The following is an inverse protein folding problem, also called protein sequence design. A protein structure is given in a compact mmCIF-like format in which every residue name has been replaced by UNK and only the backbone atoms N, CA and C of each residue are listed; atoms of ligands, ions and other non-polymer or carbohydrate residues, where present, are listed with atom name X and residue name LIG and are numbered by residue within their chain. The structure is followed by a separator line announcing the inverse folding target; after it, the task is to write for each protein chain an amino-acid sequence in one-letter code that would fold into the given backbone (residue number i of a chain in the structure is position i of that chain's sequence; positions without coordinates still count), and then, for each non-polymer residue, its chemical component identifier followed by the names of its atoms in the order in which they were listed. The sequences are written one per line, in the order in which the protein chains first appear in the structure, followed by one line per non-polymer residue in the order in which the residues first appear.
data_IF_249213760338
#
_entry.id   IF_249213760338
#
_cell.length_a   1.000
_cell.length_b   1.000
_cell.length_c   1.000
_cell.angle_alpha   90.00
_cell.angle_beta   90.00
_cell.angle_gamma   90.00
#
_symmetry.space_group_name_H-M   'P 1'
#
loop_
_entity.id
_entity.type
_entity.pdbx_description
1 polymer ?
#
# COMPACT_ATOMS: atom_id res chain seq x y z
N UNK A 1 -10.41 -67.40 -14.68
CA UNK A 1 -11.23 -66.85 -14.89
C UNK A 1 -10.90 -65.26 -14.37
N UNK A 2 -10.03 -64.60 -15.30
CA UNK A 2 -11.58 -63.15 -15.91
C UNK A 2 -11.33 -62.35 -14.83
N UNK A 3 -10.67 -60.94 -14.97
CA UNK A 3 -10.80 -59.99 -15.86
C UNK A 3 -12.27 -59.25 -15.74
N UNK A 4 -12.01 -58.16 -15.95
CA UNK A 4 -12.81 -56.81 -16.41
C UNK A 4 -13.23 -56.42 -14.57
N UNK A 5 -12.79 -55.27 -13.93
CA UNK A 5 -13.10 -53.84 -14.06
C UNK A 5 -12.09 -52.70 -13.90
N UNK A 6 -11.30 -52.50 -14.74
CA UNK A 6 -10.54 -51.21 -14.85
C UNK A 6 -11.02 -50.61 -15.72
N UNK A 7 -12.10 -49.49 -15.62
CA UNK A 7 -12.97 -48.37 -16.49
C UNK A 7 -13.61 -47.57 -15.48
N UNK A 8 -13.45 -46.60 -14.36
CA UNK A 8 -14.17 -46.01 -14.03
C UNK A 8 -14.05 -45.20 -12.73
N UNK A 9 -12.65 -44.20 -12.89
CA UNK A 9 -12.33 -42.42 -12.77
C UNK A 9 -11.30 -41.71 -13.14
N UNK A 10 -11.44 -41.96 -14.73
CA UNK A 10 -10.71 -40.77 -15.68
C UNK A 10 -11.10 -39.44 -15.26
N UNK A 11 -11.17 -38.84 -13.98
CA UNK A 11 -11.08 -37.25 -13.68
C UNK A 11 -9.83 -36.87 -14.18
N UNK A 12 -9.89 -36.23 -15.54
CA UNK A 12 -9.17 -35.22 -16.56
C UNK A 12 -8.63 -33.87 -15.73
N UNK A 13 -7.52 -34.12 -14.59
CA UNK A 13 -7.10 -32.83 -14.77
C UNK A 13 -7.01 -32.00 -15.86
N UNK A 14 -7.91 -31.30 -15.61
CA UNK A 14 -7.63 -30.13 -17.04
C UNK A 14 -6.00 -29.32 -17.43
N UNK A 15 -5.50 -30.05 -18.46
CA UNK A 15 -4.06 -29.54 -19.08
C UNK A 15 -3.90 -28.49 -18.76
N UNK A 16 -3.57 -27.78 -17.85
CA UNK A 16 -3.50 -26.12 -18.09
C UNK A 16 -2.36 -26.02 -18.93
N UNK A 17 -3.15 -25.13 -20.07
CA UNK A 17 -2.91 -24.75 -20.99
C UNK A 17 -1.71 -23.80 -21.01
N UNK A 18 -0.54 -24.42 -21.55
CA UNK A 18 0.95 -23.43 -21.35
C UNK A 18 0.70 -22.46 -22.13
N UNK A 19 0.23 -22.24 -23.00
CA UNK A 19 -0.14 -21.11 -24.10
C UNK A 19 -1.20 -19.72 -23.39
N UNK A 20 -1.64 -19.99 -22.82
CA UNK A 20 -2.91 -19.27 -22.06
C UNK A 20 -2.18 -18.21 -20.33
N UNK A 21 -1.32 -19.22 -19.95
CA UNK A 21 -0.65 -19.16 -19.40
C UNK A 21 0.36 -17.96 -19.26
N UNK A 22 1.14 -17.90 -20.70
CA UNK A 22 2.15 -17.32 -21.36
C UNK A 22 1.64 -16.15 -21.74
N UNK A 23 -0.14 -15.88 -22.15
CA UNK A 23 -0.38 -14.44 -22.86
C UNK A 23 -0.58 -13.66 -21.33
N UNK A 24 -1.08 -13.95 -20.22
CA UNK A 24 -1.31 -13.05 -18.94
C UNK A 24 0.06 -13.00 -18.67
N UNK A 25 1.38 -13.72 -18.73
CA UNK A 25 2.48 -13.32 -18.22
C UNK A 25 3.04 -11.99 -19.57
N UNK A 26 2.03 -12.08 -21.02
CA UNK A 26 2.80 -11.60 -22.13
C UNK A 26 2.05 -9.93 -21.98
N UNK A 27 1.18 -9.99 -21.06
CA UNK A 27 0.30 -8.64 -21.29
C UNK A 27 1.22 -7.78 -19.78
N UNK A 28 1.21 -8.87 -19.11
CA UNK A 28 2.34 -8.02 -18.21
C UNK A 28 3.67 -7.26 -18.19
N UNK A 29 4.11 -7.97 -19.21
CA UNK A 29 5.61 -7.58 -19.92
C UNK A 29 5.87 -6.77 -21.23
N UNK A 30 4.22 -5.90 -21.52
CA UNK A 30 3.86 -5.73 -22.90
C UNK A 30 3.77 -3.77 -22.36
N UNK A 31 4.58 -2.74 -22.69
CA UNK A 31 4.62 -1.39 -23.06
C UNK A 31 3.26 -1.33 -22.74
N UNK A 32 2.34 -1.88 -23.28
CA UNK A 32 0.57 -0.98 -22.32
C UNK A 32 -0.04 -1.42 -20.91
N UNK A 33 0.72 -2.27 -20.77
CA UNK A 33 0.08 -3.19 -19.52
C UNK A 33 1.12 -2.12 -18.20
N UNK A 34 2.15 -1.79 -18.17
CA UNK A 34 2.40 -0.67 -17.23
C UNK A 34 2.47 0.48 -17.42
N UNK A 35 1.60 0.85 -19.03
CA UNK A 35 1.38 2.65 -19.21
C UNK A 35 -0.33 2.56 -18.45
N UNK A 36 -1.10 1.36 -18.30
CA UNK A 36 -2.13 1.56 -17.95
C UNK A 36 -2.37 1.22 -16.48
N UNK A 37 -1.13 0.40 -15.76
CA UNK A 37 -1.21 0.06 -14.09
C UNK A 37 -0.28 1.46 -13.38
N UNK A 38 0.46 2.47 -14.47
CA UNK A 38 1.08 3.54 -13.68
C UNK A 38 0.15 4.68 -13.89
N UNK A 39 -0.96 4.89 -14.61
CA UNK A 39 -2.16 5.40 -14.97
C UNK A 39 -3.18 5.05 -13.64
N UNK A 40 -3.74 3.69 -13.90
CA UNK A 40 -4.38 3.68 -12.31
C UNK A 40 -4.08 4.05 -11.04
N UNK A 41 -2.85 3.88 -10.93
CA UNK A 41 -2.07 4.04 -9.14
C UNK A 41 -2.19 5.19 -9.12
N UNK A 42 -1.32 6.93 -10.09
CA UNK A 42 -1.28 7.94 -9.95
C UNK A 42 -2.16 8.70 -10.08
N UNK A 43 -3.30 8.83 -10.87
CA UNK A 43 -4.68 9.82 -11.10
C UNK A 43 -5.20 9.34 -9.85
N UNK A 44 -5.91 8.15 -9.69
CA UNK A 44 -6.94 8.18 -8.68
C UNK A 44 -6.38 8.84 -7.29
N UNK A 45 -5.61 8.08 -7.23
CA UNK A 45 -4.53 8.68 -6.02
C UNK A 45 -4.53 10.12 -5.78
N UNK A 46 -4.42 10.97 -6.67
CA UNK A 46 -3.37 12.52 -6.65
C UNK A 46 -4.84 13.29 -6.42
N UNK A 47 -5.96 12.58 -7.31
CA UNK A 47 -6.93 13.65 -7.13
C UNK A 47 -7.82 13.22 -5.91
N UNK A 48 -7.71 11.95 -5.79
CA UNK A 48 -8.28 11.44 -4.06
C UNK A 48 -7.81 12.56 -3.54
N UNK A 49 -6.75 12.77 -3.09
CA UNK A 49 -5.69 13.45 -2.27
C UNK A 49 -6.61 14.92 -2.53
N UNK A 50 -6.08 15.10 -3.62
CA UNK A 50 -6.74 16.54 -3.87
C UNK A 50 -7.51 17.12 -3.35
N UNK A 51 -8.85 16.02 -3.53
CA UNK A 51 -10.13 16.27 -2.91
C UNK A 51 -10.29 16.23 -2.01
N UNK A 52 -9.66 15.28 -0.63
CA UNK A 52 -9.82 15.88 0.68
C UNK A 52 -8.61 16.81 1.23
N UNK A 53 -7.84 17.13 0.74
CA UNK A 53 -7.16 18.61 1.03
C UNK A 53 -8.16 19.98 0.54
N UNK A 54 -9.10 19.63 -0.20
CA UNK A 54 -9.84 21.15 -0.50
C UNK A 54 -11.35 20.71 0.45
N UNK A 55 -11.75 19.28 0.44
CA UNK A 55 -13.09 19.50 1.65
C UNK A 55 -12.57 19.01 2.84
N UNK A 56 -11.22 19.00 3.37
CA UNK A 56 -10.92 18.61 4.89
C UNK A 56 -10.57 20.14 4.99
N UNK A 57 -10.08 21.48 4.42
CA UNK A 57 -9.54 22.67 4.33
C UNK A 57 -10.92 23.13 4.16
N UNK A 58 -12.28 23.27 3.27
CA UNK A 58 -13.43 23.95 3.14
C UNK A 58 -14.46 23.29 4.72
N UNK A 59 -14.84 21.67 4.63
CA UNK A 59 -15.51 21.67 6.04
C UNK A 59 -14.69 21.45 6.98
N UNK A 60 -13.75 21.07 7.46
CA UNK A 60 -12.64 21.17 8.84
C UNK A 60 -12.45 21.92 9.14
N UNK A 61 -11.86 22.93 8.05
CA UNK A 61 -10.95 24.38 9.02
C UNK A 61 -9.70 23.86 8.04
N UNK A 62 -9.21 23.33 8.34
CA UNK A 62 -7.29 22.07 8.28
C UNK A 62 -6.88 22.86 7.43
N UNK A 63 -5.57 23.13 7.74
CA UNK A 63 -4.46 23.91 6.86
C UNK A 63 -4.10 22.44 6.05
N UNK A 64 -4.12 23.76 4.69
CA UNK A 64 -3.47 23.03 3.69
C UNK A 64 -2.20 21.80 3.82
N UNK A 65 -1.54 21.85 4.34
CA UNK A 65 -0.65 20.71 4.55
C UNK A 65 -1.34 19.40 5.37
N UNK A 66 -1.88 19.75 6.08
CA UNK A 66 -2.28 18.62 7.14
C UNK A 66 -3.81 17.64 6.12
N UNK A 67 -4.81 18.92 5.56
CA UNK A 67 -5.15 18.63 4.24
C UNK A 67 -4.73 17.36 3.56
N UNK A 68 -3.16 17.63 2.79
CA UNK A 68 -2.86 16.65 2.44
C UNK A 68 -2.31 15.52 2.70
N UNK A 69 -1.81 15.85 4.29
CA UNK A 69 -1.36 14.64 5.02
C UNK A 69 -2.25 13.44 5.03
N UNK A 70 -3.41 13.86 5.24
CA UNK A 70 -4.66 13.41 5.50
C UNK A 70 -4.93 13.06 4.12
N UNK A 71 -4.97 13.43 3.10
CA UNK A 71 -5.25 12.90 1.56
C UNK A 71 -4.49 11.82 1.04
N UNK A 72 -3.41 11.91 1.40
CA UNK A 72 -2.21 11.08 1.24
C UNK A 72 -2.56 10.05 2.00
N UNK A 73 -3.21 9.82 3.15
CA UNK A 73 -3.16 8.47 4.05
C UNK A 73 -4.79 7.92 3.94
N UNK A 74 -5.13 8.25 3.38
CA UNK A 74 -6.64 7.94 2.99
C UNK A 74 -7.43 7.43 1.77
N UNK A 75 -6.19 8.24 0.83
CA UNK A 75 -6.04 7.50 -0.54
C UNK A 75 -5.13 5.97 -1.05
N UNK A 76 -4.24 5.92 0.07
CA UNK A 76 -3.78 4.65 -0.41
C UNK A 76 -4.79 3.26 -0.35
N UNK A 77 -4.40 2.84 -1.12
CA UNK A 77 -5.16 1.63 -1.27
C UNK A 77 -4.73 0.82 0.02
N UNK A 78 -5.35 -0.61 0.67
CA UNK A 78 -5.15 -1.48 1.40
C UNK A 78 -4.67 -2.58 0.72
N UNK A 79 -2.91 -2.77 0.77
CA UNK A 79 -2.82 -4.04 -0.16
C UNK A 79 -3.08 -5.54 1.12
N UNK A 80 -3.65 -5.23 2.63
CA UNK A 80 -3.68 -5.99 2.93
C UNK A 80 -5.15 -7.09 2.84
N UNK A 81 -5.76 -5.81 2.30
CA UNK A 81 -7.39 -6.50 2.00
C UNK A 81 -7.50 -6.87 0.81
N UNK A 82 -6.47 -6.12 -0.63
CA UNK A 82 -6.76 -5.94 -1.48
C UNK A 82 -5.59 -7.21 -2.65
N UNK A 83 -5.03 -7.49 -1.66
CA UNK A 83 -3.81 -8.76 -2.15
C UNK A 83 -4.12 -10.03 -2.04
N UNK A 84 -4.53 -10.04 -0.63
CA UNK A 84 -5.46 -11.79 -0.38
C UNK A 84 -6.37 -12.07 -1.07
N UNK A 85 -7.13 -11.23 -1.52
CA UNK A 85 -8.12 -11.40 -2.38
C UNK A 85 -8.02 -11.64 -3.74
N UNK A 86 -7.01 -10.85 -4.08
CA UNK A 86 -7.08 -11.25 -5.76
C UNK A 86 -6.12 -12.43 -5.74
N UNK A 87 -4.99 -13.15 -4.45
CA UNK A 87 -4.62 -14.12 -4.49
C UNK A 87 -5.37 -15.27 -4.94
N UNK A 88 -6.47 -15.11 -3.95
CA UNK A 88 -7.54 -16.25 -4.08
C UNK A 88 -8.30 -16.20 -5.48
N UNK A 89 -8.37 -15.11 -6.27
CA UNK A 89 -8.96 -15.07 -7.56
C UNK A 89 -8.01 -15.50 -8.70
N UNK A 90 -6.35 -15.42 -8.13
CA UNK A 90 -5.36 -16.03 -9.34
C UNK A 90 -5.90 -17.18 -9.02
N UNK A 91 -5.62 -17.93 -7.90
CA UNK A 91 -6.03 -19.73 -7.90
C UNK A 91 -7.15 -19.81 -7.86
N UNK A 92 -8.00 -19.09 -8.08
CA UNK A 92 -9.75 -19.62 -8.80
C UNK A 92 -9.22 -19.88 -10.41
N UNK A 93 -8.53 -19.21 -10.88
CA UNK A 93 -8.29 -18.69 -12.39
C UNK A 93 -9.08 -17.99 -13.01
N UNK A 94 -10.09 -16.84 -12.08
CA UNK A 94 -10.87 -15.71 -12.16
C UNK A 94 -9.52 -14.69 -13.20
N UNK A 95 -10.53 -13.97 -14.03
CA UNK A 95 -9.72 -12.79 -14.58
C UNK A 95 -8.10 -12.85 -14.85
N UNK A 96 -7.30 -14.23 -15.16
CA UNK A 96 -6.09 -14.37 -15.71
C UNK A 96 -5.86 -14.00 -17.24
N UNK A 97 -6.74 -14.62 -18.07
CA UNK A 97 -6.51 -14.40 -19.32
C UNK A 97 -6.68 -12.83 -20.01
N UNK A 98 -6.83 -11.64 -19.00
CA UNK A 98 -6.65 -9.88 -19.03
C UNK A 98 -6.04 -9.80 -18.13
N UNK A 99 -4.83 -10.74 -17.02
CA UNK A 99 -4.32 -10.52 -16.07
C UNK A 99 -4.73 -9.42 -15.16
N UNK A 100 -6.17 -9.02 -15.07
CA UNK A 100 -6.47 -8.91 -14.07
C UNK A 100 -6.35 -8.61 -12.08
N UNK A 101 -5.75 -9.74 -11.65
CA UNK A 101 -5.87 -9.70 -10.25
C UNK A 101 -4.08 -9.35 -10.31
N UNK A 102 -3.36 -9.87 -11.42
CA UNK A 102 -1.71 -8.91 -11.52
C UNK A 102 -1.52 -7.95 -11.35
N UNK A 103 -2.44 -7.15 -12.57
CA UNK A 103 -2.11 -6.04 -12.52
C UNK A 103 -2.97 -5.09 -11.37
N UNK A 104 -3.74 -5.39 -10.91
CA UNK A 104 -4.32 -5.24 -9.40
C UNK A 104 -3.22 -5.25 -8.38
N UNK A 105 -2.43 -6.06 -8.06
CA UNK A 105 -1.61 -5.99 -6.91
C UNK A 105 -0.48 -5.72 -7.94
N UNK A 106 0.12 -5.20 -8.80
CA UNK A 106 1.08 -4.59 -8.97
C UNK A 106 0.39 -2.77 -8.99
N UNK A 107 -0.64 -2.16 -9.42
CA UNK A 107 -0.92 -1.11 -9.21
C UNK A 107 -1.16 -0.83 -7.84
N UNK A 108 -1.47 -1.65 -6.65
CA UNK A 108 -1.15 -1.31 -5.47
C UNK A 108 -0.05 -1.11 -4.77
N UNK A 109 0.93 -1.77 -5.13
CA UNK A 109 2.28 -1.62 -4.68
C UNK A 109 3.07 -0.36 -5.30
N UNK A 110 2.38 -0.05 -6.72
CA UNK A 110 2.83 1.45 -6.98
C UNK A 110 1.83 2.86 -6.27
N UNK A 111 1.28 2.20 -5.76
CA UNK A 111 0.37 3.44 -5.13
C UNK A 111 1.05 3.53 -3.50
N UNK A 112 1.04 2.81 -3.30
CA UNK A 112 1.60 2.40 -1.93
C UNK A 112 3.01 3.11 -1.51
N UNK A 113 3.69 2.97 -2.89
CA UNK A 113 5.06 3.59 -3.06
C UNK A 113 5.00 5.43 -2.71
N UNK A 114 3.50 5.61 -4.18
CA UNK A 114 3.50 6.91 -4.76
C UNK A 114 3.08 7.71 -2.86
N UNK A 115 1.80 7.02 -2.44
CA UNK A 115 1.48 7.78 -1.30
C UNK A 115 2.05 7.35 -0.09
N UNK A 116 3.12 6.84 0.13
CA UNK A 116 3.57 6.93 1.18
C UNK A 116 5.37 8.12 1.14
N UNK A 117 5.38 8.26 -0.08
CA UNK A 117 6.57 9.36 -0.30
C UNK A 117 5.90 10.65 -0.24
N UNK A 118 4.52 11.16 -0.97
CA UNK A 118 3.53 12.08 -0.95
C UNK A 118 3.84 12.51 0.70
N UNK A 119 3.45 11.82 1.60
CA UNK A 119 2.57 11.29 2.91
C UNK A 119 4.27 11.90 3.71
N UNK A 120 5.37 11.71 3.35
CA UNK A 120 6.53 11.49 4.07
C UNK A 120 6.95 12.98 3.77
N UNK A 121 6.95 13.32 2.52
CA UNK A 121 7.31 14.24 2.21
C UNK A 121 6.38 15.72 2.56
N UNK A 122 4.69 15.68 2.54
CA UNK A 122 4.34 16.36 3.40
C UNK A 122 4.04 16.87 4.82
N UNK A 123 4.57 15.38 5.94
CA UNK A 123 4.96 15.47 7.15
C UNK A 123 5.94 16.47 7.43
N UNK A 124 7.57 16.21 6.56
CA UNK A 124 8.67 16.95 6.78
C UNK A 124 8.70 18.10 6.40
N UNK A 125 7.61 18.49 5.94
CA UNK A 125 7.03 20.37 5.62
C UNK A 125 6.39 20.29 6.97
N UNK A 126 5.36 19.62 7.29
CA UNK A 126 4.58 19.90 8.49
C UNK A 126 5.11 20.27 9.83
N UNK A 127 6.20 19.58 10.03
CA UNK A 127 6.87 19.48 11.27
C UNK A 127 8.42 20.36 11.41
N UNK A 128 8.86 20.75 10.13
CA UNK A 128 9.80 21.93 10.23
C UNK A 128 10.00 23.13 10.86
N UNK A 129 11.06 23.09 12.13
CA UNK A 129 11.27 24.73 12.48
C UNK A 129 12.18 25.44 12.25
N UNK A 130 12.60 25.00 10.88
CA UNK A 130 13.94 25.88 9.98
C UNK A 130 13.37 26.87 9.22
N UNK A 131 14.33 27.79 8.58
CA UNK A 131 14.27 28.07 6.67
C UNK A 131 14.13 27.71 6.18
N UNK A 132 12.54 27.76 5.80
CA UNK A 132 10.87 26.84 4.61
C UNK A 132 12.13 26.30 3.71
N UNK A 133 13.23 26.85 3.06
CA UNK A 133 14.03 26.34 2.17
C UNK A 133 14.90 24.61 2.04
N UNK A 134 15.62 25.03 3.17
CA UNK A 134 15.90 23.47 4.05
C UNK A 134 14.52 22.75 4.11
N UNK A 135 14.03 23.00 4.84
CA UNK A 135 12.77 22.38 5.34
C UNK A 135 12.33 21.34 3.69
N UNK A 136 11.98 22.26 2.94
CA UNK A 136 11.59 21.78 1.36
C UNK A 136 12.23 21.20 0.51
N UNK A 137 13.86 20.86 0.85
CA UNK A 137 14.70 20.00 0.81
C UNK A 137 14.85 18.82 1.27
N UNK A 138 14.29 18.80 2.95
CA UNK A 138 14.49 17.59 3.82
C UNK A 138 13.51 16.46 3.32
N UNK A 139 12.29 16.92 3.21
CA UNK A 139 11.01 15.94 2.47
C UNK A 139 12.16 14.68 1.45
N UNK A 140 12.19 15.28 0.08
CA UNK A 140 13.00 14.87 -0.89
C UNK A 140 14.46 14.27 -0.45
N UNK A 141 14.92 15.01 0.14
CA UNK A 141 16.47 13.76 0.83
C UNK A 141 15.66 12.73 1.80
N UNK A 142 14.87 12.61 2.35
CA UNK A 142 14.61 11.62 3.88
C UNK A 142 14.28 10.68 2.80
N UNK A 143 13.37 10.72 1.77
CA UNK A 143 12.53 9.53 0.21
C UNK A 143 13.98 9.29 -0.21
N UNK A 144 14.99 10.28 -0.87
CA UNK A 144 15.72 9.82 -1.68
C UNK A 144 16.80 8.96 -0.65
N UNK A 145 17.06 9.12 0.56
CA UNK A 145 18.25 8.08 1.38
C UNK A 145 17.13 6.84 1.64
N UNK A 146 16.07 6.82 1.85
CA UNK A 146 15.11 5.52 2.54
C UNK A 146 15.25 5.04 0.93
N UNK A 147 14.96 5.34 0.02
CA UNK A 147 15.02 4.87 -1.26
C UNK A 147 16.67 4.34 -1.56
N UNK A 148 17.72 4.69 -1.65
CA UNK A 148 18.80 4.56 -1.72
C UNK A 148 19.49 3.70 -0.92
N UNK A 149 19.25 3.79 0.36
CA UNK A 149 19.15 2.53 1.61
C UNK A 149 18.18 1.37 1.45
N UNK A 150 17.56 1.51 0.86
CA UNK A 150 16.51 0.65 0.38
C UNK A 150 16.60 -0.82 -0.63
N UNK A 151 17.80 0.17 -1.47
CA UNK A 151 18.14 -0.48 -2.90
C UNK A 151 19.64 -1.01 -2.65
N UNK A 152 20.56 -0.88 -1.22
CA UNK A 152 21.53 -1.06 -1.05
C UNK A 152 21.32 -2.40 -0.35
N UNK A 153 20.69 -2.37 0.31
CA UNK A 153 20.29 -3.46 1.68
C UNK A 153 19.16 -4.73 0.44
N UNK A 154 18.47 -4.39 -0.75
CA UNK A 154 18.11 -5.20 -1.34
C UNK A 154 19.11 -5.90 -2.15
N UNK A 155 19.49 -4.89 -2.60
CA UNK A 155 21.19 -5.84 -3.43
C UNK A 155 22.02 -6.62 -2.18
N UNK A 156 22.23 -6.48 -1.08
CA UNK A 156 22.64 -7.03 -0.21
C UNK A 156 22.20 -8.60 0.31
N UNK A 157 20.29 -8.62 0.37
CA UNK A 157 19.64 -9.46 0.41
C UNK A 157 20.24 -10.53 -0.84
N UNK A 158 19.51 -9.86 -1.86
CA UNK A 158 20.02 -11.02 -3.35
C UNK A 158 21.12 -11.41 -3.49
N UNK A 159 22.26 -10.78 -2.75
CA UNK A 159 23.49 -11.95 -3.21
C UNK A 159 23.45 -12.49 -1.61
N UNK A 160 23.13 -11.95 -0.33
CA UNK A 160 23.55 -13.43 1.03
C UNK A 160 21.71 -13.13 1.21
N UNK A 161 21.19 -14.46 1.30
CA UNK A 161 22.38 -15.65 1.97
C UNK A 161 22.75 -16.78 0.29
N UNK A 162 24.12 -16.95 0.16
CA UNK A 162 24.53 -17.93 -1.25
C UNK A 162 23.66 -18.93 -1.26
N UNK A 163 23.79 -19.19 -2.39
CA UNK A 163 22.64 -20.45 -2.78
C UNK A 163 22.87 -22.00 -2.26
N UNK A 164 23.72 -22.24 -2.06
CA UNK A 164 24.89 -23.30 -1.12
C UNK A 164 24.41 -23.60 0.52
N UNK A 165 23.35 -22.73 0.33
CA UNK A 165 22.80 -23.21 2.19
C UNK A 165 22.51 -23.53 2.53
N UNK A 166 22.16 -24.92 3.29
CA UNK A 166 21.18 -25.41 3.94
C UNK A 166 19.78 -24.60 4.58
N UNK A 167 18.78 -24.72 4.47
CA UNK A 167 17.41 -23.88 4.54
C UNK A 167 17.51 -22.59 4.25
N UNK A 168 17.48 -21.97 2.63
CA UNK A 168 17.95 -20.88 2.40
C UNK A 168 16.61 -19.94 2.38
N UNK A 169 15.02 -20.83 2.42
CA UNK A 169 14.27 -19.86 2.57
C UNK A 169 14.09 -19.22 3.92
N UNK A 170 14.12 -20.40 5.06
CA UNK A 170 13.81 -18.92 6.32
C UNK A 170 15.08 -18.60 6.48
N UNK A 171 16.26 -18.48 6.11
CA UNK A 171 17.43 -17.66 6.31
C UNK A 171 17.25 -16.25 5.05
N UNK A 172 16.84 -16.29 4.54
CA UNK A 172 16.05 -15.19 3.50
C UNK A 172 15.00 -14.10 4.13
N UNK A 173 13.83 -15.15 4.78
CA UNK A 173 12.53 -14.48 4.76
C UNK A 173 13.16 -14.13 6.41
N UNK A 174 13.82 -14.56 7.35
CA UNK A 174 14.14 -13.93 8.73
C UNK A 174 15.24 -12.67 8.48
N UNK A 175 16.14 -12.63 7.71
CA UNK A 175 16.78 -11.45 7.15
C UNK A 175 15.90 -10.76 6.00
N UNK A 176 15.14 -11.03 5.72
CA UNK A 176 14.54 -9.34 5.29
C UNK A 176 13.53 -9.38 6.13
N UNK A 177 12.86 -10.08 7.19
CA UNK A 177 11.79 -9.41 8.21
C UNK A 177 13.12 -8.52 9.11
N UNK A 178 14.17 -9.26 9.76
CA UNK A 178 15.04 -8.79 10.19
C UNK A 178 15.56 -7.19 9.70
N UNK A 179 15.92 -7.10 8.37
CA UNK A 179 16.23 -5.97 7.79
C UNK A 179 15.36 -4.92 7.79
N UNK A 180 14.08 -5.25 7.59
CA UNK A 180 13.01 -4.30 7.36
C UNK A 180 12.72 -3.71 8.61
N UNK A 181 12.52 -3.95 9.69
CA UNK A 181 12.16 -3.80 11.27
C UNK A 181 14.11 -2.94 11.82
N UNK A 182 14.88 -3.54 10.99
CA UNK A 182 16.32 -2.36 11.48
C UNK A 182 16.30 -1.25 10.91
N UNK A 183 16.04 -1.37 9.51
CA UNK A 183 15.31 -0.39 8.50
C UNK A 183 14.73 0.98 9.55
N UNK A 184 13.73 0.37 9.93
CA UNK A 184 12.45 1.40 10.37
C UNK A 184 12.86 1.60 11.97
N UNK A 185 13.64 0.94 13.12
CA UNK A 185 14.17 1.71 14.10
C UNK A 185 15.48 2.40 13.99
N UNK A 186 16.70 2.15 13.14
CA UNK A 186 17.38 2.93 12.70
C UNK A 186 17.14 4.39 12.28
N UNK A 187 16.17 4.13 10.90
CA UNK A 187 15.92 5.63 10.29
C UNK A 187 15.29 6.66 11.60
N UNK A 188 14.20 5.87 12.64
CA UNK A 188 14.01 6.69 14.17
C UNK A 188 15.09 6.69 14.67
N UNK A 189 15.92 6.37 14.81
CA UNK A 189 17.21 6.57 16.22
C UNK A 189 17.73 7.89 14.82
N UNK A 190 18.22 7.74 13.91
CA UNK A 190 19.08 8.71 12.86
C UNK A 190 17.99 9.69 12.65
N UNK A 191 17.15 10.33 13.23
CA UNK A 191 15.77 11.15 13.06
C UNK A 191 15.51 11.65 11.93
N UNK A 192 15.25 10.59 10.79
CA UNK A 192 14.55 10.59 9.56
C UNK A 192 13.40 9.28 9.74
N UNK A 193 12.62 9.60 10.57
CA UNK A 193 11.54 8.60 10.62
C UNK A 193 11.05 8.61 9.51
N UNK A 194 10.21 9.17 8.51
CA UNK A 194 9.79 8.93 6.88
C UNK A 194 10.22 7.88 6.52
N UNK A 195 11.93 7.97 6.34
CA UNK A 195 12.60 7.11 5.28
C UNK A 195 12.48 5.85 6.00
N UNK A 196 12.43 5.49 6.97
CA UNK A 196 12.17 3.70 7.29
C UNK A 196 11.31 3.11 7.01
N UNK A 197 10.07 3.56 6.16
CA UNK A 197 9.02 2.78 5.81
C UNK A 197 9.29 2.42 4.75
N UNK A 198 9.63 3.77 3.65
CA UNK A 198 10.06 3.30 2.03
C UNK A 198 11.14 2.52 2.25
N UNK A 199 12.29 2.54 2.78
CA UNK A 199 13.41 1.79 2.71
C UNK A 199 12.85 0.14 2.87
N UNK A 200 11.98 0.13 3.79
CA UNK A 200 11.64 -1.62 3.96
C UNK A 200 10.73 -2.06 2.99
N UNK A 201 9.95 -1.11 1.87
CA UNK A 201 9.24 -1.17 0.78
C UNK A 201 10.15 -1.90 0.04
N UNK A 202 11.04 -0.66 -0.27
CA UNK A 202 11.94 -0.80 -1.48
C UNK A 202 13.30 -1.70 -1.38
N UNK A 203 13.50 -2.04 -0.40
CA UNK A 203 14.50 -3.19 0.22
C UNK A 203 13.47 -4.88 -0.26
N UNK A 204 12.54 -4.79 0.14
CA UNK A 204 11.49 -6.20 -0.16
C UNK A 204 11.27 -6.27 -1.25
N UNK A 205 11.35 -4.93 -2.48
CA UNK A 205 10.75 -4.84 -4.20
C UNK A 205 12.06 -5.04 -4.65
N UNK A 206 13.16 -4.96 -4.25
CA UNK A 206 14.60 -5.42 -4.69
C UNK A 206 14.92 -6.69 -4.99
N UNK A 207 14.58 -7.34 -2.98
CA UNK A 207 15.46 -8.59 -3.07
C UNK A 207 14.11 -9.58 -3.91
N UNK A 208 12.71 -9.11 -3.83
CA UNK A 208 11.89 -10.42 -4.30
C UNK A 208 12.17 -10.15 -6.22
N UNK A 209 12.48 -8.58 -6.61
CA UNK A 209 13.04 -8.59 -8.21
C UNK A 209 14.25 -9.70 -8.09
N UNK A 210 15.14 -10.00 -7.28
CA UNK A 210 16.44 -10.46 -7.52
C UNK A 210 16.41 -11.90 -7.29
N UNK A 211 14.99 -12.31 -6.06
CA UNK A 211 15.08 -14.37 -6.05
C UNK A 211 13.54 -14.44 -7.39
N UNK A 212 13.64 -13.75 -8.05
CA UNK A 212 12.60 -14.43 -9.10
C UNK A 212 11.55 -15.45 -8.47
N UNK A 213 11.88 -16.55 -9.78
CA UNK A 213 11.16 -18.03 -8.59
C UNK A 213 10.96 -18.48 -7.78
N UNK A 214 12.31 -18.10 -7.01
CA UNK A 214 13.30 -18.36 -5.43
C UNK A 214 12.36 -17.85 -4.60
N UNK A 215 11.09 -16.89 -5.02
CA UNK A 215 10.41 -15.81 -4.07
C UNK A 215 9.36 -16.36 -3.11
N UNK A 216 8.76 -17.54 -3.88
CA UNK A 216 7.64 -18.35 -4.10
C UNK A 216 7.04 -18.43 -2.29
N UNK A 217 8.94 -19.51 -1.78
CA UNK A 217 8.76 -19.89 0.06
C UNK A 217 9.14 -18.68 0.87
N UNK A 218 9.74 -17.64 -0.04
CA UNK A 218 9.71 -16.73 1.08
C UNK A 218 8.60 -15.94 1.25
N UNK A 219 7.81 -16.01 0.60
CA UNK A 219 5.88 -15.48 0.41
C UNK A 219 5.41 -15.75 1.49
N UNK A 220 5.29 -17.59 1.31
CA UNK A 220 4.72 -18.01 2.09
C UNK A 220 5.29 -18.06 3.51
N UNK A 221 6.09 -18.11 3.79
CA UNK A 221 6.62 -17.39 5.38
C UNK A 221 6.65 -16.12 6.01
N UNK A 222 6.65 -15.55 4.79
CA UNK A 222 5.62 -14.45 5.15
C UNK A 222 4.47 -14.16 5.65
N UNK A 223 3.42 -14.59 4.46
CA UNK A 223 1.60 -14.64 4.82
C UNK A 223 1.47 -15.25 6.05
N UNK A 224 2.47 -16.67 6.18
CA UNK A 224 2.31 -16.86 7.59
C UNK A 224 2.43 -16.25 9.18
N UNK A 225 3.63 -15.32 8.52
CA UNK A 225 3.63 -14.33 10.04
C UNK A 225 2.46 -12.89 9.86
N UNK A 226 1.87 -13.13 8.62
CA UNK A 226 0.93 -12.06 8.61
C UNK A 226 -0.29 -12.48 9.18
N UNK A 227 -0.38 -14.08 8.51
CA UNK A 227 -2.23 -14.52 9.68
C UNK A 227 -1.98 -14.22 11.02
N UNK A 228 -0.94 -14.13 11.61
CA UNK A 228 -0.63 -13.67 12.95
C UNK A 228 -0.93 -12.17 13.57
N UNK A 229 -0.43 -11.83 12.69
CA UNK A 229 0.05 -10.20 12.68
C UNK A 229 -1.63 -9.01 12.42
N UNK A 230 -1.92 -9.57 11.27
CA UNK A 230 -3.43 -9.14 10.68
C UNK A 230 -4.42 -9.07 11.62
N UNK A 231 -4.63 -9.89 12.57
CA UNK A 231 -5.69 -9.59 14.03
C UNK A 231 -4.70 -8.94 15.20
N UNK A 232 -3.78 -8.86 15.49
CA UNK A 232 -3.49 -7.83 16.12
C UNK A 232 -3.22 -6.59 15.36
N UNK A 233 -3.13 -6.45 14.68
CA UNK A 233 -3.05 -4.84 14.02
C UNK A 233 -4.29 -4.23 14.18
N UNK A 234 -5.38 -5.01 13.58
CA UNK A 234 -6.86 -4.40 13.42
C UNK A 234 -7.01 -4.41 15.25
N UNK A 235 -7.17 -5.33 15.94
CA UNK A 235 -7.29 -5.37 17.27
C UNK A 235 -6.50 -4.08 18.24
N UNK A 236 -5.22 -3.69 17.67
CA UNK A 236 -4.67 -2.61 18.38
C UNK A 236 -5.58 -1.23 17.79
N UNK A 237 -5.11 -1.17 16.72
CA UNK A 237 -6.55 -0.13 15.70
C UNK A 237 -7.27 0.19 16.33
N UNK A 238 -8.23 -1.03 16.85
CA UNK A 238 -9.94 -0.57 17.13
C UNK A 238 -9.32 -0.25 19.08
N UNK A 239 -8.66 -0.48 19.64
CA UNK A 239 -8.06 -0.37 20.71
C UNK A 239 -7.70 0.97 21.13
N UNK A 240 -7.20 2.03 19.94
CA UNK A 240 -6.83 3.18 19.85
C UNK A 240 -7.37 4.16 19.78
N UNK A 241 -8.64 3.93 19.72
CA UNK A 241 -10.08 4.88 19.50
C UNK A 241 -10.86 4.93 20.36
N UNK A 242 -10.42 6.48 21.25
CA UNK A 242 -11.22 6.98 21.91
C UNK A 242 -12.35 7.71 21.82
N UNK A 243 -13.62 6.87 22.00
CA UNK A 243 -14.78 7.40 22.13
C UNK A 243 -15.49 8.19 22.32
N UNK A 244 -14.71 8.84 24.17
CA UNK A 244 -15.33 9.95 24.84
C UNK A 244 -14.66 11.15 24.07
N UNK A 245 -13.62 11.51 23.18
CA UNK A 245 -13.19 12.12 22.80
C UNK A 245 -13.90 12.70 21.36
N UNK A 246 -14.81 12.13 20.49
CA UNK A 246 -15.08 12.80 19.36
C UNK A 246 -16.48 12.92 19.74
N UNK A 247 -16.41 14.20 19.04
CA UNK A 247 -17.72 15.25 18.88
C UNK A 247 -18.41 14.38 17.32
N UNK A 248 -20.01 14.38 17.47
CA UNK A 248 -20.56 13.98 17.11
C UNK A 248 -20.93 14.68 15.51
N UNK A 249 -20.82 15.81 15.49
CA UNK A 249 -20.44 16.92 14.67
C UNK A 249 -19.31 16.48 13.81
N UNK A 250 -18.18 16.40 14.41
CA UNK A 250 -16.94 16.15 13.31
C UNK A 250 -16.70 15.09 12.57
N UNK A 251 -17.71 13.80 13.63
CA UNK A 251 -17.91 12.22 12.95
C UNK A 251 -18.36 12.34 11.70
N UNK A 252 -19.36 12.96 11.97
CA UNK A 252 -20.35 13.26 10.52
C UNK A 252 -19.55 14.19 9.40
N UNK A 253 -19.06 15.09 9.87
CA UNK A 253 -18.43 15.82 8.69
C UNK A 253 -16.97 15.32 7.91
N UNK A 254 -16.45 14.39 9.09
CA UNK A 254 -15.52 13.12 8.16
C UNK A 254 -16.09 12.22 7.69
N UNK A 255 -17.44 11.17 8.32
CA UNK A 255 -18.00 10.48 7.03
C UNK A 255 -18.21 11.29 6.05
N UNK A 256 -18.58 12.41 5.84
CA UNK A 256 -19.19 13.49 4.57
C UNK A 256 -17.74 13.36 3.39
N UNK A 257 -16.75 13.97 3.94
CA UNK A 257 -15.55 14.41 3.24
C UNK A 257 -15.11 12.69 2.55
N UNK A 258 -15.09 11.71 3.69
CA UNK A 258 -14.35 10.61 2.94
C UNK A 258 -15.63 10.07 1.70
N UNK A 259 -16.90 10.11 2.35
CA UNK A 259 -17.79 10.08 1.05
C UNK A 259 -17.97 10.63 -0.72
N UNK A 260 -17.55 11.96 -0.71
CA UNK A 260 -17.02 12.98 -1.06
C UNK A 260 -15.81 11.97 -2.14
N UNK A 261 -14.52 12.16 -1.33
CA UNK A 261 -13.78 11.38 -1.98
C UNK A 261 -13.44 9.91 -2.50
N UNK A 262 -14.46 8.90 -1.91
CA UNK A 262 -14.41 8.44 -2.40
C UNK A 262 -15.06 8.34 -3.57
N UNK A 263 -16.06 9.08 -3.77
CA UNK A 263 -17.08 8.66 -5.59
C UNK A 263 -16.11 9.56 -6.51
N UNK A 264 -15.25 10.55 -5.80
CA UNK A 264 -14.26 11.22 -7.12
C UNK A 264 -13.17 10.04 -7.72
N UNK A 265 -12.66 9.22 -6.20
CA UNK A 265 -11.75 8.19 -7.04
C UNK A 265 -12.55 7.11 -7.23
N UNK A 266 -14.09 6.51 -7.11
CA UNK A 266 -14.53 5.92 -8.11
C UNK A 266 -14.50 6.29 -9.64
N UNK A 267 -14.92 7.18 -9.70
CA UNK A 267 -15.01 8.59 -10.48
C UNK A 267 -14.28 8.63 -11.61
N UNK A 268 -12.57 8.80 -11.14
CA UNK A 268 -11.58 8.75 -11.50
C UNK A 268 -10.88 7.67 -12.37
N UNK A 269 -11.04 6.56 -11.06
CA UNK A 269 -10.65 5.36 -11.94
C UNK A 269 -11.58 4.60 -13.20
N UNK A 270 -12.80 4.86 -13.01
CA UNK A 270 -13.72 4.20 -14.08
C UNK A 270 -13.30 5.32 -15.83
N UNK A 271 -13.13 6.65 -15.06
CA UNK A 271 -12.30 7.36 -16.08
C UNK A 271 -11.32 6.82 -17.01
N UNK A 272 -10.02 6.61 -15.93
CA UNK A 272 -9.06 6.38 -16.24
C UNK A 272 -9.02 4.43 -17.09
N UNK A 273 -9.61 3.84 -16.49
CA UNK A 273 -10.00 2.45 -17.05
C UNK A 273 -10.37 2.14 -18.68
N UNK A 274 -11.61 3.06 -19.00
CA UNK A 274 -12.37 3.62 -20.03
C UNK A 274 -11.53 3.29 -20.89
N UNK A 275 -10.37 3.96 -21.05
CA UNK A 275 -9.37 3.73 -21.95
C UNK A 275 -8.22 2.59 -22.15
N UNK A 276 -8.22 1.42 -21.44
CA UNK A 276 -7.52 0.53 -21.31
C UNK A 276 -8.09 -1.07 -21.77
N UNK A 277 -9.35 -0.89 -22.85
CA UNK A 277 -9.61 -2.03 -23.67
C UNK A 277 -10.18 -3.19 -22.98
N UNK A 278 -10.60 -3.06 -21.54
CA UNK A 278 -11.58 -3.84 -20.92
C UNK A 278 -12.78 -4.25 -21.06
N UNK A 279 -13.79 -5.20 -21.03
CA UNK A 279 -15.01 -5.39 -20.82
C UNK A 279 -15.56 -4.67 -20.08
N UNK A 280 -16.97 -4.04 -20.09
CA UNK A 280 -17.79 -3.34 -18.86
C UNK A 280 -17.75 -3.81 -17.61
N UNK A 281 -18.22 -4.76 -17.23
CA UNK A 281 -18.32 -5.85 -16.39
C UNK A 281 -16.57 -5.71 -15.59
N UNK A 282 -15.20 -5.83 -16.27
CA UNK A 282 -14.18 -5.91 -15.73
C UNK A 282 -13.52 -4.21 -15.60
N UNK A 283 -14.18 -3.50 -16.16
CA UNK A 283 -14.16 -2.41 -15.77
C UNK A 283 -14.28 -2.12 -14.12
N UNK A 284 -15.84 -2.29 -14.15
CA UNK A 284 -16.83 -2.34 -12.64
C UNK A 284 -15.87 -2.89 -11.66
N UNK A 285 -15.24 -4.05 -12.09
CA UNK A 285 -14.53 -4.75 -11.19
C UNK A 285 -13.34 -4.35 -10.46
N UNK A 286 -13.04 -3.34 -11.57
CA UNK A 286 -11.13 -3.14 -11.23
C UNK A 286 -11.74 -1.72 -10.41
N UNK A 287 -12.76 -0.91 -10.59
CA UNK A 287 -12.88 0.33 -10.39
C UNK A 287 -13.53 -0.23 -8.86
N UNK A 288 -14.28 -1.29 -8.42
CA UNK A 288 -14.59 -1.70 -7.14
C UNK A 288 -13.80 -2.53 -6.28
N UNK A 289 -12.79 -2.77 -6.95
CA UNK A 289 -11.88 -3.48 -5.83
C UNK A 289 -10.97 -2.49 -5.51
N UNK A 290 -10.62 -1.29 -5.93
CA UNK A 290 -10.31 0.12 -5.63
C UNK A 290 -10.94 0.98 -3.94
N UNK A 291 -12.28 0.53 -3.47
CA UNK A 291 -12.57 1.16 -3.17
C UNK A 291 -11.83 0.54 -1.32
N UNK A 292 -11.44 -0.32 -1.05
CA UNK A 292 -10.63 -0.78 0.62
C UNK A 292 -9.66 0.33 0.70
N UNK A 293 -10.36 0.90 2.02
CA UNK A 293 -9.37 1.69 2.70
C UNK A 293 -9.32 0.82 4.37
N UNK A 294 -8.58 0.41 4.68
CA UNK A 294 -8.78 0.06 5.84
C UNK A 294 -6.85 -0.07 6.96
N UNK A 295 -5.50 0.25 6.62
CA UNK A 295 -4.52 -0.31 7.23
C UNK A 295 -3.45 1.01 6.89
N UNK A 296 -3.12 1.89 5.29
CA UNK A 296 -2.54 3.14 5.75
C UNK A 296 -2.98 3.98 6.69
N UNK A 297 -4.49 4.14 7.18
CA UNK A 297 -4.96 5.08 7.51
C UNK A 297 -4.45 5.29 8.95
N UNK A 298 -4.46 4.04 9.81
CA UNK A 298 -4.13 3.84 11.11
C UNK A 298 -2.15 3.69 11.14
N UNK A 299 -1.70 3.01 10.61
CA UNK A 299 -0.22 2.92 10.71
C UNK A 299 0.40 4.27 10.97
N UNK A 300 0.13 5.44 10.05
CA UNK A 300 0.46 6.48 9.86
C UNK A 300 0.20 7.26 11.16
N UNK A 301 -1.39 7.00 11.29
CA UNK A 301 -2.06 8.22 12.31
C UNK A 301 -0.83 7.49 13.86
N UNK A 302 -1.00 6.33 14.08
CA UNK A 302 -0.06 5.98 15.22
C UNK A 302 1.71 6.64 15.00
N UNK A 303 2.30 6.52 14.00
CA UNK A 303 3.54 6.84 13.83
C UNK A 303 3.85 8.62 13.95
N UNK A 304 2.83 9.38 13.84
CA UNK A 304 2.44 10.34 14.16
C UNK A 304 2.40 10.87 15.55
N UNK A 305 2.77 9.76 16.31
CA UNK A 305 2.87 10.01 17.76
C UNK A 305 3.85 11.19 18.24
N UNK A 306 4.03 11.62 17.27
CA UNK A 306 4.73 13.30 18.15
C UNK A 306 3.67 13.84 18.48
N UNK A 307 3.69 14.97 19.56
CA UNK A 307 2.52 15.88 19.67
C UNK A 307 1.88 16.47 19.08
N UNK A 308 2.21 16.94 18.02
CA UNK A 308 1.58 17.60 17.10
C UNK A 308 0.10 17.08 15.97
N UNK A 309 -0.29 15.40 15.76
CA UNK A 309 -0.70 15.13 15.36
C UNK A 309 -1.87 14.45 16.50
N UNK A 310 -1.61 14.13 17.54
CA UNK A 310 -2.27 14.32 18.77
C UNK A 310 -2.94 15.28 19.67
N UNK A 311 -2.13 16.80 19.16
CA UNK A 311 -2.57 17.96 19.01
C UNK A 311 -3.90 18.12 18.18
N UNK A 312 -3.35 17.82 16.60
CA UNK A 312 -4.43 18.11 15.32
C UNK A 312 -5.52 17.22 15.73
N UNK A 313 -5.48 15.98 16.90
CA UNK A 313 -6.68 15.40 17.09
C UNK A 313 -7.77 15.95 18.05
N UNK A 314 -6.39 16.78 19.11
CA UNK A 314 -7.00 17.37 20.41
C UNK A 314 -7.72 18.61 19.79
N UNK A 315 -7.00 19.28 18.71
CA UNK A 315 -7.59 20.68 18.40
C UNK A 315 -8.38 20.58 17.61
N UNK A 316 -9.10 19.00 17.04
CA UNK A 316 -10.33 18.24 16.54
C UNK A 316 -11.22 18.40 17.57
N UNK A 317 -11.39 18.34 18.44
CA UNK A 317 -11.87 17.16 19.81
C UNK A 317 -11.88 18.20 21.23
N UNK A 318 -11.34 19.68 21.16
CA UNK A 318 -11.13 20.44 22.25
C UNK A 318 -11.66 21.90 21.55
N UNK A 319 -12.64 22.61 22.14
CA UNK A 319 -12.96 24.14 21.35
C UNK A 319 -12.27 25.11 21.62
N UNK A 320 -11.86 25.21 20.00
CA UNK A 320 -12.28 26.22 19.58
C UNK A 320 -11.67 27.38 20.27
N UNK A 321 -10.78 27.51 20.60
CA UNK A 321 -10.06 28.73 21.56
C UNK A 321 -8.59 29.33 21.39
N UNK A 322 -8.14 28.41 20.69
CA UNK A 322 -6.05 28.40 21.29
C UNK A 322 -5.28 29.43 19.52
N UNK A 323 -6.29 29.49 18.80
CA UNK A 323 -5.74 29.87 17.72
C UNK A 323 -5.72 31.26 17.17
N UNK A 324 -5.39 32.02 18.23
CA UNK A 324 -5.13 33.66 18.23
C UNK A 324 -4.03 34.13 19.00
N UNK A 325 -2.98 32.99 19.19
CA UNK A 325 -1.58 33.94 18.95
C UNK A 325 -0.54 32.55 18.88
N UNK A 326 -0.42 32.25 17.98
CA UNK A 326 1.12 32.22 17.11
C UNK A 326 1.23 32.74 15.63
#
# INVERSE_FOLDING_TARGET
MCARESEANTQQTPAYNSSSSVRGLLYTTTLQGHTVCLRLSMFPLTCEATTMAVVSYLILGLPWVWGFILGFVLGAVSPAVVVPSMLLLHKEGYGLEQGIPTLLMAACSVDDIIAITCFTTCLGIAFSTGTVWLNVLRGPLEVLGGAITGVALGYFLRYFPSRDQRNLVLKRSFLLLGLAMFALFGCNVAGIPGAGGLCSLVLTFVAGIGWGNAKAPVEAVVERFWHVFQPLLFGLIGAEVIITSLEVTTVFLGIAALFIALTVRLLITFVVVLRAGFNLKEKVFITLAWMPKATVQVYLSSLTNRPSFLLCLYLLLGPSRYFRQV
#
